data_IF_427673205700
#
_entry.id   IF_427673205700
#
_cell.length_a   1.000
_cell.length_b   1.000
_cell.length_c   1.000
_cell.angle_alpha   90.00
_cell.angle_beta   90.00
_cell.angle_gamma   90.00
#
_symmetry.space_group_name_H-M   'P 1'
#
loop_
_entity.id
_entity.type
_entity.pdbx_description
1 polymer ?
#
# COMPACT_ATOMS: atom_id res chain seq x y z
N UNK A 1 -13.59 10.32 5.76
CA UNK A 1 -12.77 8.88 5.80
C UNK A 1 -11.20 9.59 5.42
N UNK A 2 -10.36 9.17 6.20
CA UNK A 2 -8.91 9.27 5.30
C UNK A 2 -8.19 8.12 5.91
N UNK A 3 -7.88 7.65 4.57
CA UNK A 3 -7.22 6.48 4.76
C UNK A 3 -5.66 6.79 4.45
N UNK A 4 -4.80 5.73 5.42
CA UNK A 4 -2.86 5.46 4.81
C UNK A 4 -3.31 4.37 3.96
N UNK A 5 -2.34 4.26 3.05
CA UNK A 5 -1.89 3.63 2.09
C UNK A 5 -0.31 3.07 1.78
N UNK A 6 -0.32 1.66 2.59
CA UNK A 6 1.12 1.03 2.30
C UNK A 6 1.24 0.22 1.94
N UNK A 7 2.68 -0.77 1.83
CA UNK A 7 3.00 -1.43 1.12
C UNK A 7 4.29 -1.79 1.14
N UNK A 8 4.72 -3.12 1.13
CA UNK A 8 6.38 -4.06 1.23
C UNK A 8 6.51 -3.54 2.36
N UNK A 9 5.86 -4.56 3.36
CA UNK A 9 6.70 -4.23 4.77
C UNK A 9 7.73 -5.64 5.11
N UNK A 10 7.61 -6.69 4.60
CA UNK A 10 8.26 -7.20 3.99
C UNK A 10 9.04 -8.24 5.89
N UNK A 11 8.22 -8.02 6.61
CA UNK A 11 8.82 -8.95 7.95
C UNK A 11 9.56 -7.74 8.58
N UNK A 12 9.92 -6.62 8.62
CA UNK A 12 10.31 -5.95 9.40
C UNK A 12 9.04 -4.78 10.80
N UNK A 13 9.93 -5.88 11.57
CA UNK A 13 9.25 -4.99 13.06
C UNK A 13 9.84 -3.39 13.09
N UNK A 14 10.91 -2.93 12.75
CA UNK A 14 10.77 -1.81 12.68
C UNK A 14 9.99 -0.75 12.42
N UNK A 15 9.80 -1.26 10.41
CA UNK A 15 9.13 -0.02 9.76
C UNK A 15 7.67 -0.74 10.09
N UNK A 16 7.25 -1.33 10.49
CA UNK A 16 6.06 -1.74 11.18
C UNK A 16 5.38 -0.80 12.30
N UNK A 17 6.47 -0.98 13.38
CA UNK A 17 6.09 0.40 14.23
C UNK A 17 6.23 1.85 13.94
N UNK A 18 6.73 1.88 12.84
CA UNK A 18 7.15 3.38 12.26
C UNK A 18 5.76 3.74 11.64
N UNK A 19 5.28 2.64 10.89
CA UNK A 19 4.05 2.65 9.92
C UNK A 19 2.93 3.36 11.37
N UNK A 20 2.95 2.28 11.94
CA UNK A 20 1.26 2.48 13.15
C UNK A 20 1.92 3.83 13.48
N UNK A 21 2.78 4.25 13.79
CA UNK A 21 2.92 5.93 14.68
C UNK A 21 2.94 6.85 13.39
N UNK A 22 3.11 6.58 12.33
CA UNK A 22 2.83 7.38 11.25
C UNK A 22 0.70 7.61 11.28
N UNK A 23 0.28 6.34 11.13
CA UNK A 23 -0.93 5.80 10.97
C UNK A 23 -1.76 6.55 12.09
N UNK A 24 -0.92 6.94 13.23
CA UNK A 24 -1.43 7.36 14.60
C UNK A 24 -1.43 8.64 14.57
N UNK A 25 -0.48 9.39 14.09
CA UNK A 25 -0.05 10.50 13.34
C UNK A 25 -0.83 11.65 12.11
N UNK A 26 -1.20 10.97 11.75
CA UNK A 26 -1.84 11.19 10.69
C UNK A 26 -3.65 11.12 10.77
N UNK A 27 -3.93 10.59 11.85
CA UNK A 27 -5.48 10.50 12.46
C UNK A 27 -6.50 9.66 11.63
N UNK A 28 -5.53 8.42 10.49
CA UNK A 28 -6.21 8.10 9.40
C UNK A 28 -7.32 7.04 10.06
N UNK A 29 -8.57 6.48 9.65
CA UNK A 29 -9.83 6.01 9.80
C UNK A 29 -9.11 4.54 9.77
N UNK A 30 -8.48 4.45 8.20
CA UNK A 30 -8.21 3.31 7.45
C UNK A 30 -6.53 2.97 7.77
N UNK A 31 -6.31 1.87 7.07
CA UNK A 31 -5.10 1.63 6.99
C UNK A 31 -5.55 0.71 5.56
N UNK A 32 -5.07 1.02 4.05
CA UNK A 32 -5.02 -0.15 3.25
C UNK A 32 -3.44 -0.84 3.14
N UNK A 33 -3.31 -2.16 3.17
CA UNK A 33 -1.99 -2.58 2.86
C UNK A 33 -1.69 -3.37 1.75
N UNK A 34 -1.26 -2.95 1.20
CA UNK A 34 -1.04 -3.42 -0.63
C UNK A 34 0.03 -4.96 -0.70
N UNK A 35 0.02 -5.81 0.54
CA UNK A 35 0.65 -7.13 0.37
C UNK A 35 2.25 -6.85 0.83
N UNK A 36 2.86 -8.14 1.34
CA UNK A 36 3.82 -8.49 0.94
C UNK A 36 4.37 -7.79 2.69
N UNK A 37 3.66 -8.31 3.51
CA UNK A 37 3.52 -7.99 4.92
C UNK A 37 4.75 -9.01 5.82
N UNK A 38 4.87 -10.19 6.01
CA UNK A 38 5.66 -11.26 6.64
C UNK A 38 7.09 -11.66 6.07
N UNK A 39 6.97 -11.96 4.93
CA UNK A 39 8.32 -12.61 4.27
C UNK A 39 8.62 -11.51 3.45
N UNK A 40 10.26 -11.63 3.68
CA UNK A 40 11.30 -10.99 2.97
C UNK A 40 11.42 -11.01 1.07
N UNK A 41 11.12 -12.29 0.91
CA UNK A 41 10.81 -12.62 -0.37
C UNK A 41 12.51 -12.90 -1.17
N UNK A 42 12.72 -14.15 -1.97
CA UNK A 42 14.04 -14.49 -2.31
C UNK A 42 15.10 -13.86 -2.86
N UNK A 43 14.82 -12.61 -3.31
CA UNK A 43 15.48 -11.77 -4.05
C UNK A 43 15.80 -10.53 -3.46
N UNK A 44 15.28 -10.28 -2.14
CA UNK A 44 15.58 -9.36 -0.89
C UNK A 44 16.36 -9.32 -0.33
N UNK A 45 17.23 -8.47 0.12
CA UNK A 45 17.85 -8.76 1.45
C UNK A 45 17.22 -8.38 2.93
N UNK A 46 17.47 -9.16 3.91
CA UNK A 46 16.88 -8.59 5.03
C UNK A 46 16.61 -7.42 5.40
N UNK A 47 15.46 -6.66 5.76
CA UNK A 47 15.19 -5.83 5.88
C UNK A 47 15.43 -5.25 7.56
N UNK A 48 15.67 -3.58 7.88
CA UNK A 48 15.71 -3.68 9.12
C UNK A 48 15.25 -4.20 10.31
N UNK A 49 15.70 -4.73 11.08
CA UNK A 49 14.76 -5.75 12.33
C UNK A 49 13.58 -6.49 11.84
N UNK A 50 14.73 -7.79 11.11
CA UNK A 50 13.33 -8.83 10.15
C UNK A 50 13.21 -9.77 11.25
N UNK A 51 11.75 -9.33 11.99
CA UNK A 51 11.23 -10.34 12.89
C UNK A 51 9.54 -10.18 12.42
N UNK A 52 9.16 -11.36 11.94
CA UNK A 52 7.82 -11.57 11.68
C UNK A 52 6.92 -12.18 12.80
N UNK A 53 7.39 -12.52 13.42
CA UNK A 53 6.67 -13.11 14.52
C UNK A 53 6.40 -11.80 15.52
N UNK A 54 6.84 -10.74 15.44
CA UNK A 54 6.93 -9.26 16.63
C UNK A 54 5.97 -9.17 15.19
N UNK A 55 5.96 -8.53 13.89
CA UNK A 55 4.76 -8.07 13.09
C UNK A 55 3.84 -8.62 13.62
N UNK A 56 2.92 -9.59 13.62
CA UNK A 56 2.21 -10.50 13.48
C UNK A 56 1.17 -9.94 14.67
N UNK A 57 1.30 -9.59 15.92
CA UNK A 57 0.72 -8.90 17.00
C UNK A 57 0.62 -8.08 16.72
N UNK A 58 1.69 -6.51 16.11
CA UNK A 58 1.45 -5.16 16.01
C UNK A 58 0.30 -5.48 14.89
N UNK A 59 -0.03 -6.19 14.13
CA UNK A 59 -0.51 -6.22 12.82
C UNK A 59 -2.31 -6.53 13.17
N UNK A 60 -2.44 -7.55 13.73
CA UNK A 60 -3.44 -8.37 14.57
C UNK A 60 -4.34 -7.02 16.01
N UNK A 61 -3.51 -6.40 16.73
CA UNK A 61 -3.66 -5.13 17.19
C UNK A 61 -4.56 -4.05 16.34
N UNK A 62 -4.35 -4.05 14.93
CA UNK A 62 -4.92 -3.44 14.37
C UNK A 62 -6.19 -3.67 13.36
N UNK A 63 -6.46 -5.18 13.74
CA UNK A 63 -7.16 -5.28 12.49
C UNK A 63 -8.89 -5.28 12.15
N UNK A 64 -8.95 -4.29 12.99
CA UNK A 64 -10.54 -3.50 12.64
C UNK A 64 -9.98 -2.06 11.85
N UNK A 65 -8.94 -1.86 11.88
CA UNK A 65 -8.86 -0.78 10.85
C UNK A 65 -7.95 -0.83 9.20
N UNK A 66 -7.62 -2.76 9.36
CA UNK A 66 -7.21 -2.61 8.47
C UNK A 66 -7.97 -3.06 7.52
N UNK A 67 -7.86 -3.25 5.66
CA UNK A 67 -8.01 -3.39 4.62
C UNK A 67 -6.53 -4.07 4.01
N UNK A 68 -6.54 -5.57 3.34
CA UNK A 68 -5.56 -6.00 2.73
C UNK A 68 -5.55 -6.90 1.51
N UNK A 69 -4.80 -6.37 0.28
CA UNK A 69 -4.66 -7.58 -1.26
C UNK A 69 -3.38 -8.23 -0.41
N UNK A 70 -3.41 -9.70 -1.37
CA UNK A 70 -2.42 -10.04 -1.43
C UNK A 70 -0.99 -9.55 -2.22
N UNK A 71 -0.12 -9.98 -1.69
CA UNK A 71 1.25 -9.66 -2.60
C UNK A 71 1.63 -11.35 -2.62
N UNK A 72 2.68 -10.92 -3.96
CA UNK A 72 3.34 -12.16 -4.19
C UNK A 72 3.89 -13.16 -2.68
N UNK A 73 4.89 -12.63 -1.88
CA UNK A 73 5.10 -13.15 -0.79
C UNK A 73 3.99 -13.46 0.15
N UNK A 74 2.57 -13.70 0.01
CA UNK A 74 1.77 -13.34 1.36
C UNK A 74 1.55 -14.36 0.44
N UNK A 75 1.06 -15.83 1.81
CA UNK A 75 0.75 -17.47 1.50
C UNK A 75 -0.43 -17.22 2.54
N UNK A 76 -1.08 -18.65 2.39
CA UNK A 76 -2.22 -19.29 2.82
C UNK A 76 -1.67 -19.74 4.47
N UNK A 77 -0.46 -19.95 4.69
CA UNK A 77 0.07 -19.79 6.27
C UNK A 77 0.19 -18.57 6.93
N UNK A 78 0.54 -17.44 5.97
CA UNK A 78 0.62 -16.01 7.00
C UNK A 78 -1.07 -16.06 7.37
N UNK A 79 -2.17 -16.23 6.95
CA UNK A 79 -3.47 -15.99 6.81
C UNK A 79 -3.85 -17.16 8.29
N UNK A 80 -3.32 -17.84 8.50
CA UNK A 80 -3.47 -18.09 9.89
C UNK A 80 -2.87 -17.97 11.11
N UNK A 81 -1.93 -16.91 10.77
CA UNK A 81 -1.31 -15.87 11.85
C UNK A 81 -2.06 -14.51 11.88
N UNK A 82 -2.38 -14.11 10.84
CA UNK A 82 -3.09 -12.63 10.69
C UNK A 82 -4.76 -12.79 11.11
N UNK A 83 -5.21 -11.94 11.64
CA UNK A 83 -6.41 -12.15 12.44
C UNK A 83 -7.20 -10.89 11.22
N UNK A 84 -7.12 -10.84 10.11
CA UNK A 84 -7.65 -9.78 9.10
C UNK A 84 -7.31 -11.03 7.63
N UNK A 85 -8.78 -10.36 6.90
CA UNK A 85 -8.06 -11.03 5.73
C UNK A 85 -6.89 -10.42 4.73
N UNK A 86 -5.88 -11.70 3.90
CA UNK A 86 -4.88 -11.15 3.58
C UNK A 86 -4.53 -11.64 2.39
N UNK A 87 -5.31 -12.65 1.55
CA UNK A 87 -5.48 -13.49 0.74
C UNK A 87 -6.37 -12.79 -0.59
N UNK A 88 -6.85 -11.21 -0.39
CA UNK A 88 -7.55 -10.74 -1.76
C UNK A 88 -6.68 -10.23 -2.61
N UNK A 89 -7.10 -10.60 -4.16
CA UNK A 89 -6.42 -10.34 -5.27
C UNK A 89 -6.44 -8.99 -5.77
N UNK A 90 -7.53 -8.35 -5.07
CA UNK A 90 -7.86 -6.53 -5.42
C UNK A 90 -8.87 -6.23 -4.45
N UNK A 91 -8.74 -4.96 -4.43
CA UNK A 91 -9.99 -4.30 -3.29
C UNK A 91 -10.13 -3.10 -4.56
N UNK A 92 -11.30 -3.02 -4.35
CA UNK A 92 -11.97 -1.80 -5.07
C UNK A 92 -12.49 -0.29 -3.98
N UNK A 93 -11.92 0.81 -4.15
CA UNK A 93 -12.26 2.18 -3.53
C UNK A 93 -13.18 3.05 -4.29
N UNK A 94 -14.29 3.12 -3.83
CA UNK A 94 -14.86 4.54 -4.84
C UNK A 94 -14.29 5.99 -4.50
N UNK A 95 -13.80 6.83 -4.98
CA UNK A 95 -13.16 8.15 -4.60
C UNK A 95 -13.87 8.90 -5.82
N UNK A 96 -14.54 10.01 -5.30
CA UNK A 96 -15.41 10.55 -6.40
C UNK A 96 -16.55 9.86 -7.31
N UNK A 97 -16.46 9.83 -8.55
CA UNK A 97 -17.20 9.41 -9.55
C UNK A 97 -16.16 7.97 -9.41
N UNK A 98 -14.80 7.78 -9.55
CA UNK A 98 -13.84 6.49 -10.45
C UNK A 98 -14.13 5.85 -9.04
N UNK A 99 -12.86 4.52 -9.78
CA UNK A 99 -12.82 3.70 -8.77
C UNK A 99 -11.20 3.63 -8.86
N UNK A 100 -10.58 2.89 -7.46
CA UNK A 100 -9.40 2.78 -7.04
C UNK A 100 -9.22 1.46 -7.09
N UNK A 101 -8.52 0.88 -8.00
CA UNK A 101 -8.63 -1.08 -8.07
C UNK A 101 -7.16 -0.80 -7.44
N UNK A 102 -7.24 -1.60 -5.88
CA UNK A 102 -5.74 -1.30 -5.28
C UNK A 102 -5.64 -2.88 -5.57
N UNK A 103 -4.08 -3.41 -6.10
CA UNK A 103 -3.52 -4.31 -5.91
C UNK A 103 -2.50 -4.61 -5.47
N UNK A 104 -1.80 -5.57 -4.97
CA UNK A 104 -0.12 -5.47 -5.23
C UNK A 104 0.87 -5.13 -5.93
N UNK A 105 0.28 -5.64 -7.84
CA UNK A 105 1.11 -5.38 -8.80
C UNK A 105 1.48 -6.38 -9.53
N UNK A 106 1.94 -7.62 -9.23
CA UNK A 106 2.60 -8.85 -9.33
C UNK A 106 1.48 -9.29 -10.36
N UNK A 107 0.16 -9.67 -10.17
CA UNK A 107 -0.96 -9.72 -11.21
C UNK A 107 -1.03 -8.67 -12.03
N UNK A 108 -2.02 -7.58 -11.48
CA UNK A 108 -2.38 -6.83 -11.98
C UNK A 108 -1.66 -5.65 -12.16
N UNK A 109 -1.17 -4.87 -13.23
CA UNK A 109 -0.24 -4.26 -13.09
C UNK A 109 -0.65 -3.05 -14.37
N UNK A 110 0.17 -2.52 -14.67
CA UNK A 110 0.22 -1.70 -16.21
C UNK A 110 0.08 -2.68 -17.71
N UNK A 111 0.67 -3.58 -17.66
CA UNK A 111 1.02 -4.41 -18.53
C UNK A 111 -0.02 -5.20 -18.86
N UNK A 112 -1.54 -5.95 -17.58
CA UNK A 112 -2.27 -7.00 -17.60
C UNK A 112 -3.28 -5.86 -16.05
N UNK A 113 -3.63 -5.23 -17.06
CA UNK A 113 -4.75 -4.18 -16.10
C UNK A 113 -6.11 -5.22 -15.78
N UNK A 114 -6.84 -4.60 -14.50
CA UNK A 114 -7.85 -4.91 -14.00
C UNK A 114 -9.18 -4.46 -14.99
N UNK A 115 -10.17 -4.80 -15.05
CA UNK A 115 -11.12 -4.03 -16.12
C UNK A 115 -11.50 -2.66 -15.52
N UNK A 116 -10.60 -1.49 -15.81
CA UNK A 116 -10.78 -0.34 -15.33
C UNK A 116 -11.63 0.95 -16.42
N UNK A 117 -12.31 1.78 -16.16
CA UNK A 117 -13.03 2.49 -16.93
C UNK A 117 -12.11 3.54 -17.52
N UNK A 118 -12.14 4.36 -18.27
CA UNK A 118 -11.78 5.63 -18.42
C UNK A 118 -11.80 6.11 -17.09
N UNK A 119 -10.62 7.11 -16.74
CA UNK A 119 -10.21 7.96 -15.40
C UNK A 119 -10.29 7.05 -14.02
N UNK A 120 -10.32 5.99 -14.15
CA UNK A 120 -9.98 5.04 -12.88
C UNK A 120 -9.03 4.60 -12.66
N UNK A 121 -8.19 4.62 -11.56
CA UNK A 121 -6.84 4.37 -10.44
C UNK A 121 -6.53 3.17 -10.41
N UNK A 122 -5.62 2.99 -11.09
CA UNK A 122 -4.57 1.50 -10.49
C UNK A 122 -3.64 2.00 -9.33
N UNK A 123 -4.04 1.32 -8.46
CA UNK A 123 -2.95 1.65 -7.15
C UNK A 123 -2.50 0.24 -6.98
N UNK A 124 -1.01 -0.01 -6.40
CA UNK A 124 -0.55 -0.64 -6.54
C UNK A 124 0.99 -0.49 -5.37
N UNK A 125 1.58 -1.64 -5.12
CA UNK A 125 3.22 -1.88 -4.63
C UNK A 125 3.81 -2.48 -5.55
N UNK A 126 4.50 -3.63 -4.78
CA UNK A 126 5.64 -4.77 -5.77
C UNK A 126 6.66 -4.03 -5.96
N UNK A 127 7.12 -2.88 -7.32
CA UNK A 127 7.71 -2.76 -7.27
C UNK A 127 9.00 -2.07 -6.53
N UNK A 128 8.54 -1.12 -5.37
CA UNK A 128 9.52 -0.46 -4.30
C UNK A 128 9.95 0.86 -4.24
N UNK A 129 9.10 1.33 -5.46
CA UNK A 129 9.18 2.36 -6.29
C UNK A 129 8.47 2.95 -6.14
N UNK A 130 8.20 4.46 -5.57
CA UNK A 130 6.96 5.32 -5.94
C UNK A 130 6.43 5.69 -7.18
N UNK A 131 5.22 5.88 -7.40
CA UNK A 131 4.42 6.29 -8.85
C UNK A 131 3.37 6.90 -9.21
N UNK A 132 3.30 8.05 -9.71
CA UNK A 132 2.01 8.57 -10.33
C UNK A 132 1.98 8.83 -11.37
N UNK A 133 2.07 8.13 -12.58
CA UNK A 133 2.20 7.79 -13.71
C UNK A 133 1.10 7.75 -14.09
N UNK A 134 0.23 8.91 -15.22
CA UNK A 134 -0.70 8.70 -16.51
C UNK A 134 -0.67 7.91 -17.75
N UNK A 135 -1.38 7.20 -17.61
CA UNK A 135 -1.59 5.77 -18.54
C UNK A 135 -2.90 5.61 -19.39
N UNK A 136 -3.19 5.29 -20.50
CA UNK A 136 -4.03 5.43 -21.33
C UNK A 136 -5.18 6.33 -21.79
N UNK A 137 -6.28 6.93 -21.72
CA UNK A 137 -6.98 8.19 -22.04
C UNK A 137 -6.38 8.95 -20.52
N UNK A 138 -6.76 8.72 -19.70
CA UNK A 138 -7.11 9.27 -18.24
C UNK A 138 -6.90 8.35 -17.29
N UNK A 139 -6.77 7.18 -17.23
CA UNK A 139 -6.45 6.56 -15.85
C UNK A 139 -5.17 7.11 -15.58
N UNK A 140 -4.74 6.50 -14.29
CA UNK A 140 -3.55 6.51 -13.29
C UNK A 140 -2.96 5.67 -12.90
N UNK A 141 -2.05 5.42 -12.39
CA UNK A 141 -1.23 4.41 -11.97
C UNK A 141 -0.36 5.07 -10.77
N UNK A 142 -0.72 4.49 -9.60
CA UNK A 142 -0.11 5.18 -8.20
C UNK A 142 0.45 3.89 -7.50
N UNK A 143 1.45 4.38 -6.78
CA UNK A 143 2.25 3.59 -5.53
C UNK A 143 2.94 4.13 -4.73
N UNK A 144 2.45 3.61 -3.29
CA UNK A 144 3.70 4.15 -2.28
C UNK A 144 4.70 4.22 -1.96
N UNK A 145 5.38 3.20 -3.11
CA UNK A 145 6.80 3.11 -2.43
C UNK A 145 6.91 1.35 -1.48
N UNK A 146 8.02 1.58 -0.89
CA UNK A 146 8.19 0.41 0.56
C UNK A 146 8.00 1.08 1.40
N UNK A 147 7.53 0.12 2.32
CA UNK A 147 7.50 0.48 4.14
C UNK A 147 9.38 0.24 4.53
N UNK A 148 9.84 -0.83 3.88
CA UNK A 148 10.93 -1.65 4.24
C UNK A 148 12.02 -1.68 3.39
N UNK A 149 11.75 -2.18 2.38
CA UNK A 149 12.85 -1.89 1.48
C UNK A 149 12.29 -1.26 -0.31
N UNK A 150 12.73 0.36 0.33
CA UNK A 150 12.66 1.25 -0.95
C UNK A 150 14.23 0.89 -1.77
N UNK A 151 13.46 0.64 -3.25
CA UNK A 151 14.30 0.93 -4.44
C UNK A 151 14.52 2.53 -5.21
N UNK A 152 15.64 2.83 -5.88
CA UNK A 152 16.05 3.77 -6.87
C UNK A 152 16.68 4.84 -5.92
N UNK A 153 17.05 4.61 -4.58
CA UNK A 153 16.85 5.88 -4.29
C UNK A 153 15.52 6.49 -3.30
N UNK A 154 14.50 5.98 -3.37
CA UNK A 154 13.39 6.67 -3.01
C UNK A 154 13.12 6.58 -1.25
N UNK A 155 12.64 7.17 -0.54
CA UNK A 155 12.62 7.42 0.66
C UNK A 155 11.88 6.17 1.02
N UNK A 156 11.52 5.73 2.25
CA UNK A 156 10.71 4.78 3.06
C UNK A 156 9.65 5.81 3.23
N UNK A 157 8.09 5.19 2.64
CA UNK A 157 7.33 6.13 2.17
C UNK A 157 5.82 5.35 2.50
N UNK A 158 4.72 6.28 2.56
CA UNK A 158 3.76 5.95 2.56
C UNK A 158 2.62 6.75 1.87
N UNK A 159 1.57 7.00 1.33
CA UNK A 159 0.49 7.33 0.88
C UNK A 159 -0.95 7.83 2.24
N UNK A 160 -1.38 9.16 1.88
CA UNK A 160 -2.83 9.48 2.49
C UNK A 160 -3.72 9.49 1.52
N UNK A 161 -5.04 9.04 1.45
CA UNK A 161 -6.39 9.55 0.72
C UNK A 161 -7.23 10.02 1.62
N UNK A 162 -7.45 11.47 1.12
CA UNK A 162 -8.48 12.19 1.70
C UNK A 162 -9.26 12.62 0.90
N UNK A 163 -11.06 12.34 0.84
CA UNK A 163 -11.59 12.50 -0.09
C UNK A 163 -11.06 12.65 -1.68
N UNK A 164 -10.81 13.24 -2.12
CA UNK A 164 -10.33 13.22 -3.71
C UNK A 164 -8.44 13.92 -3.83
N UNK A 165 -7.98 13.67 -2.32
CA UNK A 165 -6.80 14.39 -2.75
C UNK A 165 -5.98 12.82 -1.74
N UNK A 166 -4.74 12.77 -2.81
CA UNK A 166 -3.92 11.56 -2.46
C UNK A 166 -2.21 12.91 -2.68
N UNK A 167 -1.40 12.17 -1.25
CA UNK A 167 -0.29 12.62 -0.91
C UNK A 167 0.65 11.37 -0.32
N UNK A 168 2.08 11.69 -1.17
CA UNK A 168 3.14 10.74 -0.59
C UNK A 168 3.59 11.02 0.52
N UNK A 169 4.63 10.57 1.30
CA UNK A 169 4.78 11.12 2.78
C UNK A 169 5.74 10.25 2.93
N UNK A 170 7.15 10.38 3.35
CA UNK A 170 7.94 9.52 4.12
C UNK A 170 7.10 9.40 5.39
N UNK A 171 7.90 8.21 6.16
CA UNK A 171 7.50 7.60 7.16
C UNK A 171 7.27 8.76 8.45
N UNK A 172 8.53 9.98 8.46
CA UNK A 172 8.78 11.15 9.17
C UNK A 172 7.43 11.85 9.16
N UNK A 173 6.72 11.89 7.84
CA UNK A 173 5.38 12.71 7.65
C UNK A 173 5.65 13.48 6.90
N UNK A 174 7.02 13.99 5.95
CA UNK A 174 6.89 14.71 5.24
C UNK A 174 6.23 14.29 3.94
N UNK A 175 5.55 15.54 3.39
CA UNK A 175 4.59 15.78 2.16
C UNK A 175 5.80 15.69 1.18
N UNK A 176 6.33 15.01 -0.22
CA UNK A 176 7.14 15.16 -1.02
C UNK A 176 6.24 14.77 -2.78
N UNK A 177 5.16 14.28 -2.79
CA UNK A 177 4.60 14.54 -3.58
C UNK A 177 2.74 14.72 -3.27
N UNK A 178 2.01 15.30 -4.66
CA UNK A 178 0.64 15.18 -4.09
C UNK A 178 -0.15 15.37 -5.17
N UNK A 179 -1.10 14.70 -5.43
CA UNK A 179 -2.11 14.53 -6.61
C UNK A 179 -3.53 14.85 -6.28
N UNK A 180 -4.53 15.39 -6.71
CA UNK A 180 -6.05 15.70 -6.51
C UNK A 180 -6.31 15.16 -7.99
N UNK A 181 -7.91 14.33 -7.64
CA UNK A 181 -8.25 14.36 -8.61
C UNK A 181 -8.91 15.39 -9.88
N UNK A 182 -9.29 15.63 -11.23
CA UNK A 182 -9.33 16.92 -11.59
C UNK A 182 -11.08 16.43 -10.98
N UNK A 183 -11.49 17.72 -11.13
CA UNK A 183 -12.54 18.45 -11.16
C UNK A 183 -13.49 17.98 -12.72
N UNK A 184 -14.98 17.37 -12.77
CA UNK A 184 -15.36 17.13 -13.69
C UNK A 184 -15.71 18.39 -14.23
N UNK A 185 -15.63 18.79 -15.58
CA UNK A 185 -15.61 19.77 -16.29
C UNK A 185 -17.51 19.36 -16.69
#
# INVERSE_FOLDING_TARGET
>A
MKWMIASDLHGSAYYCRQMIEAFQREGADRLLLLGDLLYHGPRNDLPRDYAPKEVIPLLNGMKQKLLCVRGNCDAEVDQMVLEFPVLADYAVLPVGQRLVYATHGHIYNQKNLPPLAPGDILLHGHTHVPSWTAFGEENRCLNPGSLSIPKENSPHSYMTLEGEHFQWKTLEGEVYHEWRLPEHA
#
